data_IF_666320426061
#
_entry.id   IF_666320426061
#
_cell.length_a   1.000
_cell.length_b   1.000
_cell.length_c   1.000
_cell.angle_alpha   90.00
_cell.angle_beta   90.00
_cell.angle_gamma   90.00
#
_symmetry.space_group_name_H-M   'P 1'
#
loop_
_entity.id
_entity.type
_entity.pdbx_description
1 polymer ?
#
# COMPACT_ATOMS: atom_id res chain seq x y z
N UNK A 1 -13.79 13.17 0.22
CA UNK A 1 -12.64 12.60 -0.12
C UNK A 1 -13.92 11.00 -0.98
N UNK A 2 -13.76 10.31 -1.69
CA UNK A 2 -14.32 8.71 -1.93
C UNK A 2 -13.16 7.47 -1.63
N UNK A 3 -13.79 6.50 -0.84
CA UNK A 3 -12.82 5.97 -0.27
C UNK A 3 -13.22 4.68 -1.03
N UNK A 4 -12.38 3.95 -1.93
CA UNK A 4 -12.52 2.29 -2.52
C UNK A 4 -11.99 1.65 -1.44
N UNK A 5 -11.09 1.66 -0.73
CA UNK A 5 -10.58 0.47 -0.02
C UNK A 5 -10.52 0.90 1.33
N UNK A 6 -10.70 0.48 2.90
CA UNK A 6 -10.69 0.43 4.00
C UNK A 6 -9.92 -0.69 4.67
N UNK A 7 -8.84 -0.39 5.03
CA UNK A 7 -8.14 -2.06 5.56
C UNK A 7 -7.61 -1.64 6.80
N UNK A 8 -6.32 -2.37 7.11
CA UNK A 8 -6.18 -2.12 8.41
C UNK A 8 -4.65 -2.81 8.73
N UNK A 9 -3.64 -2.09 9.20
CA UNK A 9 -1.93 -2.90 9.54
C UNK A 9 -2.61 -4.09 10.51
N UNK A 10 -1.25 -5.03 10.53
CA UNK A 10 -1.00 -5.71 11.58
C UNK A 10 -1.77 -5.20 12.89
N UNK A 11 -0.86 -3.91 13.38
CA UNK A 11 -1.55 -3.68 14.58
C UNK A 11 -3.05 -2.72 14.75
N UNK A 12 -3.29 -2.88 13.78
CA UNK A 12 -4.88 -2.53 13.80
C UNK A 12 -4.91 -1.15 13.49
N UNK A 13 -4.25 -0.16 13.04
CA UNK A 13 -4.18 0.75 12.31
C UNK A 13 -5.13 1.19 11.13
N UNK A 14 -6.30 1.49 11.23
CA UNK A 14 -7.04 1.51 9.92
C UNK A 14 -6.05 2.57 9.11
N UNK A 15 -6.42 2.34 7.79
CA UNK A 15 -5.76 2.47 6.17
C UNK A 15 -6.55 2.82 5.42
N UNK A 16 -6.96 3.59 4.15
CA UNK A 16 -7.96 3.88 3.49
C UNK A 16 -7.08 4.09 2.13
N UNK A 17 -7.72 3.81 0.98
CA UNK A 17 -7.40 4.07 -0.19
C UNK A 17 -8.60 5.50 -0.87
N UNK A 18 -8.03 6.35 -1.55
CA UNK A 18 -8.80 7.09 -1.97
C UNK A 18 -9.18 6.31 -3.67
N UNK A 19 -10.26 7.17 -4.49
CA UNK A 19 -10.49 6.44 -5.29
C UNK A 19 -9.39 7.32 -6.24
N UNK A 20 -9.46 8.49 -5.99
CA UNK A 20 -8.06 9.42 -6.72
C UNK A 20 -6.88 8.66 -7.21
N UNK A 21 -6.04 8.17 -5.64
CA UNK A 21 -4.91 7.64 -5.69
C UNK A 21 -5.59 6.08 -6.58
N UNK A 22 -6.26 5.34 -6.27
CA UNK A 22 -6.41 4.22 -6.93
C UNK A 22 -6.37 4.42 -8.60
N UNK A 23 -7.27 5.51 -9.12
CA UNK A 23 -7.30 5.45 -10.18
C UNK A 23 -5.92 6.22 -10.92
N UNK A 24 -4.79 6.66 -10.64
CA UNK A 24 -3.76 6.85 -10.38
C UNK A 24 -2.69 5.24 -10.69
N UNK A 25 -3.00 4.48 -9.54
CA UNK A 25 -2.36 2.89 -9.58
C UNK A 25 -2.80 2.45 -10.88
N UNK A 26 -4.31 2.00 -11.30
CA UNK A 26 -4.60 1.85 -12.50
C UNK A 26 -3.76 2.06 -13.76
N UNK A 27 -3.83 3.42 -13.62
CA UNK A 27 -3.08 4.04 -14.93
C UNK A 27 -1.31 3.77 -15.51
N UNK A 28 -0.89 3.76 -14.11
CA UNK A 28 0.58 3.74 -13.95
C UNK A 28 0.99 2.21 -13.61
N UNK A 29 0.06 1.67 -12.57
CA UNK A 29 1.14 0.61 -11.81
C UNK A 29 -0.21 -1.28 -12.38
N UNK A 30 -0.93 -0.84 -13.46
CA UNK A 30 -1.56 -1.89 -13.85
C UNK A 30 -1.70 -3.03 -13.05
N UNK A 31 -0.47 -3.89 -13.09
CA UNK A 31 0.08 -5.14 -12.73
C UNK A 31 -0.55 -5.28 -11.09
N UNK A 32 -0.29 -4.14 -10.10
CA UNK A 32 -0.93 -4.27 -9.05
C UNK A 32 -2.22 -3.61 -8.37
N UNK A 33 -3.17 -3.19 -9.70
CA UNK A 33 -4.21 -2.72 -9.23
C UNK A 33 -5.33 -3.13 -9.18
N UNK A 34 -5.28 -4.19 -8.01
CA UNK A 34 -5.94 -4.74 -6.96
C UNK A 34 -6.30 -4.92 -5.86
N UNK A 35 -7.46 -4.74 -5.73
CA UNK A 35 -8.32 -3.97 -4.62
C UNK A 35 -7.82 -5.27 -3.30
N UNK A 36 -7.87 -6.38 -3.44
CA UNK A 36 -7.95 -7.40 -2.77
C UNK A 36 -6.01 -7.72 -2.72
N UNK A 37 -5.50 -7.37 -3.67
CA UNK A 37 -3.93 -6.96 -3.25
C UNK A 37 -3.53 -6.61 -2.69
N UNK A 38 -4.13 -5.30 -2.73
CA UNK A 38 -3.61 -4.33 -1.80
C UNK A 38 -3.71 -4.20 -0.51
N UNK A 39 -5.37 -4.84 0.25
CA UNK A 39 -6.00 -5.16 1.03
C UNK A 39 -4.90 -6.03 2.04
N UNK A 40 -4.65 -7.26 1.15
CA UNK A 40 -3.50 -8.25 1.90
C UNK A 40 -2.11 -7.44 2.01
N UNK A 41 -1.53 -6.77 0.91
CA UNK A 41 -0.05 -6.05 1.22
C UNK A 41 -0.24 -5.21 2.81
N UNK A 42 -1.20 -4.37 3.07
CA UNK A 42 -1.39 -3.72 4.55
C UNK A 42 -1.81 -4.47 5.99
N UNK A 43 -2.55 -5.58 5.95
CA UNK A 43 -3.01 -5.99 6.39
C UNK A 43 -1.94 -7.68 6.90
N UNK A 44 -1.19 -7.90 5.99
CA UNK A 44 -0.36 -9.14 6.29
C UNK A 44 1.19 -9.07 5.13
N UNK A 45 2.13 -7.63 5.51
CA UNK A 45 2.98 -7.55 4.73
C UNK A 45 4.12 -8.29 4.55
N UNK A 46 5.11 -8.92 4.27
CA UNK A 46 5.84 -9.87 4.26
C UNK A 46 7.23 -8.67 4.87
N UNK A 47 6.96 -7.22 5.02
CA UNK A 47 8.15 -6.50 5.38
C UNK A 47 7.81 -5.33 5.62
N UNK A 48 8.26 -5.18 6.49
CA UNK A 48 7.48 -3.06 6.30
C UNK A 48 9.11 -2.56 6.90
N UNK A 49 9.52 -1.32 5.93
CA UNK A 49 10.45 -0.58 6.05
C UNK A 49 10.18 1.03 6.09
N UNK A 50 10.99 1.92 6.95
CA UNK A 50 10.48 3.56 7.07
C UNK A 50 10.69 3.88 5.50
N UNK A 51 9.42 5.12 5.28
CA UNK A 51 10.12 5.89 3.95
C UNK A 51 11.13 6.67 4.48
N UNK A 52 11.96 7.17 3.07
CA UNK A 52 12.78 8.36 3.86
C UNK A 52 12.01 9.67 4.08
N UNK A 53 10.76 9.81 3.37
CA UNK A 53 9.71 10.97 3.81
C UNK A 53 9.42 10.81 5.54
N UNK A 54 9.65 11.75 6.23
CA UNK A 54 8.68 11.38 7.41
C UNK A 54 6.86 11.06 7.50
N UNK A 55 6.62 10.15 8.50
CA UNK A 55 5.98 9.94 8.56
C UNK A 55 5.57 8.80 7.59
N UNK A 56 6.00 8.26 7.16
CA UNK A 56 5.51 7.44 6.07
C UNK A 56 5.89 6.29 6.02
N UNK A 57 5.75 5.00 5.78
CA UNK A 57 6.34 3.34 6.17
C UNK A 57 6.32 2.91 4.68
N UNK A 58 6.76 2.07 4.52
CA UNK A 58 6.81 0.78 2.85
C UNK A 58 6.27 -0.19 3.99
N UNK A 59 5.26 -0.92 3.04
CA UNK A 59 4.64 -2.14 3.30
C UNK A 59 4.91 -2.90 1.75
N UNK A 60 5.69 -4.47 1.94
CA UNK A 60 6.33 -4.92 0.90
C UNK A 60 5.11 -6.30 0.97
N UNK A 61 4.60 -6.88 -0.20
CA UNK A 61 4.05 -8.23 0.14
C UNK A 61 4.36 -9.36 -1.44
N UNK A 62 4.91 -10.11 -1.20
CA UNK A 62 5.23 -10.47 -2.67
C UNK A 62 4.11 -11.78 -2.93
N UNK A 63 3.17 -11.55 -4.07
CA UNK A 63 2.64 -12.54 -4.18
C UNK A 63 2.50 -12.85 -6.26
N UNK A 64 1.92 -14.01 -6.29
CA UNK A 64 2.18 -14.92 -8.10
C UNK A 64 3.45 -14.08 -8.64
N UNK A 65 4.70 -14.27 -7.87
CA UNK A 65 5.90 -13.84 -8.47
C UNK A 65 5.96 -11.98 -8.24
N UNK A 66 4.91 -10.96 -8.21
CA UNK A 66 4.88 -9.94 -8.28
C UNK A 66 5.31 -9.09 -6.97
N UNK A 67 6.21 -8.35 -6.92
CA UNK A 67 6.52 -7.62 -5.40
C UNK A 67 5.39 -6.30 -5.31
N UNK A 68 4.99 -6.57 -4.79
CA UNK A 68 3.92 -5.24 -4.31
C UNK A 68 4.73 -4.33 -3.17
N UNK A 69 4.48 -3.17 -3.38
CA UNK A 69 4.76 -1.83 -2.58
C UNK A 69 3.83 -0.85 -2.58
N UNK A 70 3.57 -0.82 -1.08
CA UNK A 70 2.52 0.30 -0.67
C UNK A 70 2.99 1.01 -0.45
N UNK A 71 3.43 2.23 0.12
CA UNK A 71 3.49 3.25 0.88
C UNK A 71 2.54 4.35 1.22
N UNK A 72 2.33 4.26 2.73
CA UNK A 72 1.60 4.44 3.88
C UNK A 72 1.88 5.58 4.91
N UNK A 73 0.77 6.80 4.79
CA UNK A 73 1.51 7.73 5.35
C UNK A 73 0.33 8.13 7.04
N UNK A 74 1.24 8.17 7.72
CA UNK A 74 0.38 7.47 9.29
C UNK A 74 0.67 9.17 10.16
N UNK A 75 0.38 10.49 9.33
CA UNK A 75 0.04 11.51 9.78
C UNK A 75 -1.34 11.53 10.64
N UNK A 76 -2.32 11.10 10.27
CA UNK A 76 -3.62 11.57 10.83
C UNK A 76 -4.35 10.00 10.82
N UNK A 77 -5.39 10.02 11.00
CA UNK A 77 -6.13 9.02 11.20
C UNK A 77 -7.43 9.02 10.24
N UNK A 78 -7.95 8.16 9.59
CA UNK A 78 -7.20 7.06 9.37
C UNK A 78 -5.86 7.30 8.76
N UNK A 79 -4.85 6.22 8.29
CA UNK A 79 -3.49 6.69 7.56
C UNK A 79 -4.65 6.06 6.28
N UNK A 80 -3.43 7.12 5.58
CA UNK A 80 -3.76 6.96 3.93
C UNK A 80 -2.45 6.72 3.08
N UNK A 81 -3.24 5.48 2.22
CA UNK A 81 -2.29 5.04 0.67
C UNK A 81 -1.95 6.05 0.19
N UNK A 82 -0.63 6.21 -0.21
CA UNK A 82 -0.23 7.62 -0.93
C UNK A 82 0.04 6.95 -2.39
N UNK A 83 0.90 5.48 -2.66
CA UNK A 83 0.58 4.88 -3.49
C UNK A 83 1.11 3.62 -3.73
N UNK A 84 0.66 2.78 -4.53
CA UNK A 84 1.10 1.38 -4.73
C UNK A 84 1.61 0.79 -6.04
N UNK A 85 3.03 0.17 -5.99
CA UNK A 85 3.60 -0.09 -7.11
C UNK A 85 4.67 -1.30 -7.24
N UNK A 86 4.53 -2.03 -8.59
CA UNK A 86 5.19 -3.01 -8.33
C UNK A 86 6.99 -3.04 -8.30
N UNK A 87 7.72 -3.70 -7.43
CA UNK A 87 8.88 -3.47 -6.99
C UNK A 87 9.99 -4.67 -7.74
N UNK A 88 10.59 -3.86 -8.22
CA UNK A 88 11.48 -4.98 -8.92
C UNK A 88 12.92 -5.25 -8.22
N UNK A 89 13.21 -4.80 -6.88
CA UNK A 89 14.16 -4.87 -6.37
C UNK A 89 13.60 -6.23 -5.14
N UNK A 90 14.75 -7.03 -5.57
CA UNK A 90 14.56 -8.05 -4.77
C UNK A 90 15.04 -8.01 -2.85
N UNK A 91 14.38 -8.20 -2.47
CA UNK A 91 14.48 -7.87 -0.86
C UNK A 91 15.59 -9.05 -0.57
N UNK A 92 16.53 -8.45 -0.20
CA UNK A 92 17.52 -9.38 0.91
C UNK A 92 18.79 -9.37 0.34
#
# INVERSE_FOLDING_TARGET
MEIVLRTATPERIEVVLSALVYAKIVEEHAAVADLALIDRTIRRPDERRADPRPGRERFFRREAGVQVLAVVEFGEVPAIIVTVFASDRTLG
#
